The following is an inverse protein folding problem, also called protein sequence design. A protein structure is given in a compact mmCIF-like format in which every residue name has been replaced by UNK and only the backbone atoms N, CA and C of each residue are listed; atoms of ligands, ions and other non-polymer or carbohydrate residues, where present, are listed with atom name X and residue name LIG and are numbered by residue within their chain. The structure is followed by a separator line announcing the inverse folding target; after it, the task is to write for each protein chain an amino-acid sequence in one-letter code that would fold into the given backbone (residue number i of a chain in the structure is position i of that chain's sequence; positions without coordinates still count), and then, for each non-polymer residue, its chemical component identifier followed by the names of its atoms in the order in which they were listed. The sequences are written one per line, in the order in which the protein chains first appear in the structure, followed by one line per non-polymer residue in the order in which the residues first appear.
data_IF_853222086551
#
_entry.id   IF_853222086551
#
_cell.length_a   1.000
_cell.length_b   1.000
_cell.length_c   1.000
_cell.angle_alpha   90.00
_cell.angle_beta   90.00
_cell.angle_gamma   90.00
#
_symmetry.space_group_name_H-M   'P 1'
#
loop_
_entity.id
_entity.type
_entity.pdbx_description
1 polymer ?
#
# COMPACT_ATOMS: atom_id res chain seq x y z
N UNK A 1 -22.73 74.81 -27.79
CA UNK A 1 -23.81 75.71 -27.19
C UNK A 1 -25.13 75.21 -27.69
N UNK A 2 -25.55 74.34 -26.58
CA UNK A 2 -27.61 74.14 -26.17
C UNK A 2 -28.26 73.24 -28.55
N UNK A 3 -28.97 72.16 -27.59
CA UNK A 3 -29.50 71.58 -26.62
C UNK A 3 -30.62 71.13 -26.69
N UNK A 4 -31.23 70.27 -26.01
CA UNK A 4 -32.33 69.76 -25.86
C UNK A 4 -33.20 68.57 -26.77
N UNK A 5 -33.21 67.35 -25.98
CA UNK A 5 -33.94 66.75 -25.33
C UNK A 5 -35.40 66.88 -26.14
N UNK A 6 -35.98 65.21 -26.44
CA UNK A 6 -37.33 64.56 -25.51
C UNK A 6 -37.71 63.75 -26.36
N UNK A 7 -37.09 62.39 -25.85
CA UNK A 7 -38.20 61.19 -25.86
C UNK A 7 -39.08 60.30 -26.87
N UNK A 8 -38.71 58.88 -27.18
CA UNK A 8 -39.69 58.04 -27.13
C UNK A 8 -39.44 56.62 -26.60
N UNK A 9 -39.85 56.04 -25.54
CA UNK A 9 -40.03 54.78 -25.13
C UNK A 9 -39.98 54.07 -26.05
N UNK A 10 -39.85 52.51 -26.49
CA UNK A 10 -40.06 51.20 -26.55
C UNK A 10 -39.78 49.73 -25.92
N UNK A 11 -39.78 49.36 -24.63
CA UNK A 11 -39.63 48.40 -24.11
C UNK A 11 -39.63 47.11 -24.85
N UNK A 12 -38.64 46.13 -24.76
CA UNK A 12 -39.05 45.08 -25.08
C UNK A 12 -38.01 43.87 -24.63
N UNK A 13 -38.51 43.32 -23.20
CA UNK A 13 -37.83 42.67 -21.77
C UNK A 13 -37.18 41.49 -22.64
N UNK A 14 -35.72 41.78 -22.74
CA UNK A 14 -34.38 40.91 -22.53
C UNK A 14 -34.61 40.18 -21.14
N UNK A 15 -35.26 39.17 -21.72
CA UNK A 15 -34.35 38.14 -20.18
C UNK A 15 -33.12 38.07 -19.57
N UNK A 16 -32.83 38.46 -18.54
CA UNK A 16 -31.39 38.24 -18.13
C UNK A 16 -31.13 36.26 -18.06
N UNK A 17 -30.22 35.54 -18.44
CA UNK A 17 -29.80 34.39 -18.10
C UNK A 17 -29.05 34.11 -17.40
N UNK A 18 -29.68 34.56 -15.77
CA UNK A 18 -28.91 33.81 -15.27
C UNK A 18 -28.91 32.27 -14.72
N UNK A 19 -27.29 32.48 -15.06
CA UNK A 19 -26.42 30.80 -15.17
C UNK A 19 -26.72 30.19 -13.71
N UNK A 20 -27.48 28.77 -14.25
CA UNK A 20 -27.58 28.23 -12.96
C UNK A 20 -26.16 27.36 -12.29
N UNK A 21 -25.63 26.90 -11.26
CA UNK A 21 -24.67 26.44 -11.02
C UNK A 21 -24.67 25.31 -11.38
N UNK A 22 -23.47 24.60 -12.22
CA UNK A 22 -23.23 23.50 -12.56
C UNK A 22 -23.23 22.16 -11.71
N UNK A 23 -24.48 21.26 -11.23
CA UNK A 23 -24.65 20.62 -10.70
C UNK A 23 -23.37 19.08 -10.90
N UNK A 24 -22.93 18.50 -9.96
CA UNK A 24 -22.24 17.55 -9.81
C UNK A 24 -22.82 16.29 -10.22
N UNK A 25 -24.28 16.29 -10.43
CA UNK A 25 -24.84 14.70 -10.77
C UNK A 25 -24.92 14.14 -11.89
N UNK A 26 -23.87 14.05 -12.79
CA UNK A 26 -23.61 12.83 -13.96
C UNK A 26 -22.46 12.18 -14.20
N UNK A 27 -21.75 11.82 -13.03
CA UNK A 27 -21.15 10.65 -13.25
C UNK A 27 -20.88 9.64 -12.68
N UNK A 28 -21.98 8.96 -12.97
CA UNK A 28 -22.20 7.56 -13.01
C UNK A 28 -23.19 6.74 -13.60
N UNK A 29 -22.96 6.17 -14.90
CA UNK A 29 -23.52 5.73 -15.93
C UNK A 29 -22.63 5.55 -17.23
N UNK A 30 -22.03 4.51 -17.42
CA UNK A 30 -21.25 4.33 -18.79
C UNK A 30 -20.41 3.16 -18.38
N UNK A 31 -20.75 2.01 -19.18
CA UNK A 31 -19.93 0.48 -19.24
C UNK A 31 -18.98 0.55 -19.63
N UNK A 32 -17.60 0.68 -18.74
CA UNK A 32 -16.24 0.40 -18.94
C UNK A 32 -15.35 -0.35 -20.06
N UNK A 33 -16.20 -0.39 -21.45
CA UNK A 33 -15.43 -0.59 -22.18
C UNK A 33 -14.21 0.05 -23.05
N UNK A 34 -13.65 1.11 -22.49
CA UNK A 34 -12.71 1.96 -22.67
C UNK A 34 -11.84 1.87 -21.04
N UNK A 35 -11.56 1.34 -20.19
CA UNK A 35 -11.15 1.17 -19.38
C UNK A 35 -9.57 1.09 -19.91
N UNK A 36 -8.81 2.14 -19.59
CA UNK A 36 -6.86 1.80 -20.44
C UNK A 36 -6.18 1.44 -19.23
N UNK A 37 -5.78 0.63 -19.33
CA UNK A 37 -4.55 0.30 -18.55
C UNK A 37 -3.12 0.54 -19.02
N UNK A 38 -2.72 2.20 -18.38
CA UNK A 38 -1.90 2.99 -18.61
C UNK A 38 -0.49 2.36 -17.46
N UNK A 39 0.39 1.84 -18.14
CA UNK A 39 1.44 1.31 -17.88
C UNK A 39 2.44 1.80 -16.73
N UNK A 40 2.44 3.25 -17.34
CA UNK A 40 3.22 4.40 -16.61
C UNK A 40 2.76 4.60 -14.85
N UNK A 41 1.17 4.32 -14.64
CA UNK A 41 0.85 4.67 -13.94
C UNK A 41 1.07 3.18 -12.82
N UNK A 42 1.09 2.27 -13.40
CA UNK A 42 1.07 0.76 -12.67
C UNK A 42 2.75 1.18 -12.42
N UNK A 43 3.46 1.22 -12.84
CA UNK A 43 5.25 1.64 -12.44
C UNK A 43 5.61 2.57 -11.10
N UNK A 44 4.71 3.30 -11.49
CA UNK A 44 4.46 4.49 -10.29
C UNK A 44 4.33 3.67 -8.81
N UNK A 45 3.18 3.03 -8.99
CA UNK A 45 2.21 2.60 -7.78
C UNK A 45 3.82 1.46 -7.04
N UNK A 46 4.58 0.68 -7.93
CA UNK A 46 5.38 -0.13 -7.59
C UNK A 46 6.05 0.55 -6.05
N UNK A 47 6.78 1.55 -6.14
CA UNK A 47 6.96 2.18 -5.25
C UNK A 47 6.39 2.87 -4.01
N UNK A 48 5.14 2.94 -4.36
CA UNK A 48 4.28 3.65 -3.30
C UNK A 48 4.05 2.09 -2.61
N UNK A 49 3.38 0.67 -3.13
CA UNK A 49 3.25 -0.31 -2.51
C UNK A 49 4.04 -0.59 -1.61
N UNK A 50 5.45 -0.56 -2.03
CA UNK A 50 6.73 -1.14 -1.16
C UNK A 50 6.74 -0.16 0.03
N UNK A 51 6.84 0.84 -0.15
CA UNK A 51 6.67 2.00 0.93
C UNK A 51 5.50 1.39 1.90
N UNK A 52 4.18 1.53 1.72
CA UNK A 52 2.79 0.93 2.26
C UNK A 52 2.85 -0.34 3.24
N UNK A 53 4.09 -1.31 2.59
CA UNK A 53 4.71 -2.68 3.05
C UNK A 53 5.74 -2.23 3.90
N UNK A 54 6.49 -1.31 3.75
CA UNK A 54 7.55 -1.01 5.02
C UNK A 54 7.02 -0.23 6.01
N UNK A 55 5.67 0.55 5.46
CA UNK A 55 5.27 1.15 6.68
C UNK A 55 4.09 0.15 7.72
N UNK A 56 3.74 -0.68 7.08
CA UNK A 56 2.88 -2.32 7.96
C UNK A 56 4.23 -2.97 9.06
N UNK A 57 5.38 -2.91 8.50
CA UNK A 57 6.72 -3.02 9.09
C UNK A 57 7.35 -2.25 10.38
N UNK A 58 6.62 -1.05 10.28
CA UNK A 58 7.82 0.57 11.03
C UNK A 58 8.76 0.72 10.53
N UNK A 59 9.66 0.78 9.50
CA UNK A 59 10.51 0.86 9.17
C UNK A 59 10.80 2.17 8.93
N UNK A 60 9.78 2.98 9.13
CA UNK A 60 9.82 4.79 9.03
C UNK A 60 9.81 5.40 10.34
N UNK A 61 9.05 4.63 11.23
CA UNK A 61 8.91 5.38 12.59
C UNK A 61 10.15 4.79 13.44
N UNK A 62 11.15 3.36 12.64
CA UNK A 62 12.29 3.31 13.18
C UNK A 62 13.37 4.03 12.78
N UNK A 63 13.76 4.66 12.06
CA UNK A 63 14.15 5.54 11.45
C UNK A 63 14.13 7.13 11.76
N UNK A 64 12.91 6.96 11.78
CA UNK A 64 12.76 8.44 12.60
C UNK A 64 13.26 8.42 14.14
N UNK A 65 13.32 7.40 15.21
CA UNK A 65 13.40 7.25 16.36
C UNK A 65 15.26 7.49 16.21
N UNK A 66 15.63 6.41 15.59
CA UNK A 66 17.41 6.60 14.81
C UNK A 66 17.96 8.00 14.99
N UNK A 67 16.99 8.52 14.38
CA UNK A 67 17.54 10.06 14.37
C UNK A 67 17.41 10.96 15.26
N UNK A 68 16.25 10.11 16.17
CA UNK A 68 15.78 10.78 17.78
C UNK A 68 16.56 10.91 18.32
N UNK A 69 17.60 9.69 18.40
CA UNK A 69 18.33 9.38 19.58
C UNK A 69 19.72 9.78 19.14
N UNK A 70 20.32 9.57 17.81
CA UNK A 70 21.45 10.71 17.23
C UNK A 70 21.45 12.07 17.50
N UNK A 71 20.18 12.63 17.42
CA UNK A 71 19.85 14.21 17.75
C UNK A 71 20.42 14.28 19.08
N UNK A 72 20.45 13.19 20.35
CA UNK A 72 20.21 13.32 21.78
C UNK A 72 21.82 12.50 21.68
N UNK A 73 22.78 12.39 20.95
CA UNK A 73 23.85 11.38 21.84
C UNK A 73 23.85 10.50 22.12
N UNK A 74 22.73 9.49 21.78
CA UNK A 74 22.46 8.30 22.67
C UNK A 74 22.83 7.09 21.69
N UNK A 75 23.13 7.39 20.62
CA UNK A 75 23.95 6.54 19.24
C UNK A 75 25.29 6.49 19.82
N UNK A 76 25.84 5.69 19.59
CA UNK A 76 27.64 5.31 20.22
C UNK A 76 28.12 5.43 18.46
N UNK A 77 27.42 6.61 17.54
CA UNK A 77 28.47 6.74 16.01
C UNK A 77 29.67 7.98 15.81
N UNK A 78 30.30 7.51 15.33
CA UNK A 78 31.36 8.65 14.71
C UNK A 78 30.96 9.73 13.73
N UNK A 79 31.68 10.04 13.42
CA UNK A 79 31.96 10.98 12.25
C UNK A 79 31.49 10.61 11.10
N UNK A 80 31.11 9.17 11.09
CA UNK A 80 31.33 8.34 9.90
C UNK A 80 30.47 8.21 8.91
N UNK A 81 29.80 7.20 8.08
CA UNK A 81 29.35 7.53 7.20
C UNK A 81 27.71 7.66 7.96
N UNK A 82 27.13 6.85 8.42
CA UNK A 82 26.29 5.98 9.90
C UNK A 82 25.83 8.01 9.76
N UNK A 83 27.02 8.38 10.67
CA UNK A 83 26.25 9.71 11.08
C UNK A 83 26.20 10.68 10.43
N UNK A 84 26.60 10.87 8.92
CA UNK A 84 26.30 11.91 7.99
C UNK A 84 25.62 11.83 7.39
N UNK A 85 24.96 10.34 7.29
CA UNK A 85 23.00 10.14 6.66
C UNK A 85 22.59 10.45 7.71
N UNK A 86 22.56 9.85 9.28
CA UNK A 86 21.36 10.71 9.85
C UNK A 86 21.67 11.98 10.14
N UNK A 87 22.21 12.41 10.29
CA UNK A 87 22.47 14.22 10.14
C UNK A 87 21.88 15.14 8.63
N UNK A 88 22.11 14.30 7.46
CA UNK A 88 21.63 14.50 5.93
C UNK A 88 19.71 14.20 6.22
N UNK A 89 19.14 12.97 6.96
CA UNK A 89 17.63 12.62 7.00
C UNK A 89 17.48 13.30 8.01
N UNK A 90 18.42 14.31 9.51
CA UNK A 90 17.51 15.17 10.14
C UNK A 90 17.74 16.28 9.77
N UNK A 91 18.52 17.10 8.40
CA UNK A 91 18.21 18.33 7.80
C UNK A 91 17.26 18.08 6.46
N UNK A 92 16.88 16.76 6.00
CA UNK A 92 16.22 16.66 4.69
C UNK A 92 14.74 16.74 5.22
N UNK A 93 14.41 16.77 6.26
CA UNK A 93 13.15 16.80 6.89
C UNK A 93 11.96 17.01 5.96
N UNK A 94 11.96 18.47 5.84
CA UNK A 94 10.95 19.18 5.07
C UNK A 94 10.27 19.14 3.74
N UNK A 95 11.72 18.53 3.02
CA UNK A 95 11.78 18.00 2.07
C UNK A 95 10.86 16.62 1.59
N UNK A 96 10.51 15.91 2.88
CA UNK A 96 9.83 14.35 2.75
C UNK A 96 8.60 14.44 2.90
N UNK A 97 8.12 13.11 2.70
CA UNK A 97 6.21 13.10 2.70
C UNK A 97 6.24 12.94 4.49
N UNK A 98 5.48 13.29 4.78
CA UNK A 98 5.43 13.44 6.36
C UNK A 98 4.80 11.97 6.65
N UNK A 99 4.39 11.38 7.67
CA UNK A 99 3.57 10.24 7.96
C UNK A 99 1.96 10.28 7.39
N UNK A 100 1.66 11.34 8.09
CA UNK A 100 -0.28 11.36 7.54
C UNK A 100 -0.04 11.81 5.85
N UNK A 101 1.01 12.51 5.03
CA UNK A 101 0.87 12.17 3.46
C UNK A 101 1.09 11.35 3.21
N UNK A 102 1.92 10.20 3.13
CA UNK A 102 2.28 8.86 2.63
C UNK A 102 0.55 8.11 3.72
N UNK A 103 0.25 7.90 3.95
CA UNK A 103 -0.77 7.30 4.64
C UNK A 103 -1.85 8.09 3.94
N UNK A 104 -2.12 9.26 3.41
CA UNK A 104 -3.18 9.80 2.20
C UNK A 104 -3.70 9.19 1.34
N UNK A 105 -1.39 9.31 0.78
CA UNK A 105 -1.31 8.64 -0.55
C UNK A 105 -1.76 7.39 -0.76
N UNK A 106 -1.67 5.98 0.61
CA UNK A 106 -1.65 4.78 0.29
C UNK A 106 -3.24 4.97 0.09
N UNK A 107 -3.98 5.28 1.34
CA UNK A 107 -5.43 5.53 1.14
C UNK A 107 -5.93 5.53 -0.36
N UNK A 108 -5.56 6.18 -1.12
CA UNK A 108 -6.14 6.66 -1.94
C UNK A 108 -5.62 5.54 -3.29
N UNK A 109 -4.69 4.90 -3.12
CA UNK A 109 -4.25 3.83 -4.39
C UNK A 109 -4.66 2.85 -4.05
N UNK A 110 -4.28 2.30 -2.47
CA UNK A 110 -4.97 0.57 -2.12
C UNK A 110 -5.52 0.59 -0.83
N UNK A 111 -6.13 1.74 -0.81
CA UNK A 111 -7.14 1.62 0.04
C UNK A 111 -7.17 1.37 1.41
N UNK A 112 -6.53 1.84 1.58
CA UNK A 112 -5.58 1.51 3.42
C UNK A 112 -6.14 2.70 4.29
N UNK A 113 -6.18 2.70 5.56
CA UNK A 113 -7.01 3.85 6.43
C UNK A 113 -6.36 4.83 6.25
N UNK A 114 -6.53 6.62 6.21
CA UNK A 114 -6.45 7.57 5.92
C UNK A 114 -6.16 7.94 6.89
N UNK A 115 -5.49 8.95 6.72
CA UNK A 115 -5.35 9.79 7.97
C UNK A 115 -6.02 11.44 7.96
N UNK A 116 -6.67 11.55 6.96
CA UNK A 116 -7.36 12.49 6.85
C UNK A 116 -8.87 12.39 6.24
N UNK A 117 -9.76 12.29 6.85
CA UNK A 117 -10.73 12.06 6.52
C UNK A 117 -12.01 12.46 4.91
N UNK A 118 -11.11 13.75 4.68
CA UNK A 118 -11.33 13.76 3.51
C UNK A 118 -10.81 13.40 2.04
N UNK A 119 -10.20 12.52 2.12
CA UNK A 119 -9.58 11.52 1.15
C UNK A 119 -10.17 10.28 0.89
N UNK A 120 -10.51 10.42 -0.29
CA UNK A 120 -11.29 8.81 -0.79
C UNK A 120 -10.51 7.95 -1.07
N UNK A 121 -10.51 6.55 0.06
CA UNK A 121 -9.85 5.21 -0.14
C UNK A 121 -10.35 4.46 -1.52
N UNK A 122 -9.36 3.79 -2.17
CA UNK A 122 -9.53 2.55 -2.84
C UNK A 122 -10.06 1.69 -2.27
N UNK A 123 -11.82 1.59 -1.93
CA UNK A 123 -12.24 0.40 -1.45
C UNK A 123 -12.16 -0.86 -2.20
N UNK A 124 -11.99 -0.72 -3.93
CA UNK A 124 -11.71 -2.11 -4.94
C UNK A 124 -10.73 -3.08 -4.53
N UNK A 125 -9.44 -2.27 -4.31
CA UNK A 125 -8.07 -2.69 -4.25
C UNK A 125 -7.94 -4.14 -3.82
N UNK A 126 -8.34 -3.99 -2.32
CA UNK A 126 -8.06 -5.58 -1.41
C UNK A 126 -8.44 -6.76 -2.16
N UNK A 127 -10.11 -6.42 -2.25
CA UNK A 127 -11.00 -7.30 -3.55
C UNK A 127 -10.41 -8.02 -4.34
N UNK A 128 -10.02 -6.74 -5.44
CA UNK A 128 -9.51 -7.01 -6.69
C UNK A 128 -7.77 -7.25 -6.46
N UNK A 129 -7.27 -7.35 -5.38
CA UNK A 129 -5.93 -7.83 -5.24
C UNK A 129 -5.75 -9.50 -4.84
N UNK A 130 -6.62 -9.37 -3.98
CA UNK A 130 -6.88 -10.67 -2.87
C UNK A 130 -7.86 -11.86 -4.17
N UNK A 131 -8.09 -11.44 -5.25
CA UNK A 131 -9.23 -12.20 -6.31
C UNK A 131 -7.99 -12.62 -7.36
N UNK A 132 -7.01 -11.74 -7.81
CA UNK A 132 -6.16 -11.75 -8.69
C UNK A 132 -4.84 -12.74 -7.96
N UNK A 133 -4.85 -12.33 -6.90
CA UNK A 133 -3.05 -13.51 -6.51
C UNK A 133 -3.83 -14.92 -6.25
N UNK A 134 -5.09 -15.45 -5.46
CA UNK A 134 -5.51 -16.25 -5.13
C UNK A 134 -5.99 -17.03 -6.63
N UNK A 135 -6.41 -16.48 -7.61
CA UNK A 135 -6.62 -17.22 -8.55
C UNK A 135 -5.12 -17.41 -9.40
N UNK A 136 -4.00 -16.68 -9.40
CA UNK A 136 -2.95 -17.26 -10.30
C UNK A 136 -2.21 -18.19 -9.46
N UNK A 137 -2.47 -18.53 -8.08
CA UNK A 137 -2.08 -19.66 -6.84
C UNK A 137 -2.78 -21.12 -7.53
N UNK A 138 -4.22 -20.79 -7.27
CA UNK A 138 -4.93 -21.72 -7.82
C UNK A 138 -4.62 -22.57 -9.45
N UNK A 139 -4.64 -21.10 -9.94
CA UNK A 139 -4.53 -21.65 -11.21
C UNK A 139 -2.78 -22.41 -11.67
N UNK A 140 -1.91 -21.99 -10.60
CA UNK A 140 -0.31 -22.72 -10.87
C UNK A 140 -0.50 -24.18 -10.16
N UNK A 141 -1.55 -24.25 -9.00
CA UNK A 141 -1.25 -25.74 -8.52
C UNK A 141 -1.95 -26.37 -9.37
N UNK A 142 -3.25 -25.77 -10.23
CA UNK A 142 -3.87 -26.70 -10.80
C UNK A 142 -3.51 -27.55 -12.20
N UNK A 143 -2.81 -26.20 -12.41
CA UNK A 143 -1.63 -26.78 -14.19
C UNK A 143 -0.98 -27.63 -13.93
N UNK A 144 -0.10 -28.17 -12.52
CA UNK A 144 0.85 -28.84 -12.63
C UNK A 144 0.14 -30.48 -12.27
N UNK A 145 -1.42 -30.19 -11.61
CA UNK A 145 -1.83 -32.09 -10.68
C UNK A 145 -2.68 -32.36 -11.38
N UNK A 146 -3.80 -30.98 -12.64
CA UNK A 146 -4.80 -31.65 -12.78
C UNK A 146 -4.96 -31.47 -14.65
N UNK A 147 -5.77 -32.33 -15.18
CA UNK A 147 -5.98 -32.16 -16.63
C UNK A 147 -7.09 -31.27 -16.90
N UNK A 148 -6.78 -30.45 -17.86
CA UNK A 148 -7.41 -29.06 -18.26
C UNK A 148 -8.76 -29.17 -18.12
N UNK A 149 -9.55 -30.67 -18.48
CA UNK A 149 -10.83 -30.54 -17.91
C UNK A 149 -11.60 -30.72 -16.08
N UNK A 150 -10.53 -30.99 -15.45
CA UNK A 150 -10.82 -31.19 -13.93
C UNK A 150 -10.04 -30.07 -13.39
N UNK A 151 -10.07 -28.99 -13.99
CA UNK A 151 -9.45 -27.41 -13.78
C UNK A 151 -10.59 -26.28 -13.00
N UNK A 152 -10.09 -26.21 -11.86
CA UNK A 152 -11.66 -25.07 -11.55
C UNK A 152 -11.25 -23.65 -11.87
N UNK A 153 -9.93 -23.43 -12.33
CA UNK A 153 -9.52 -22.12 -12.95
C UNK A 153 -9.34 -22.03 -13.77
N UNK A 154 -9.66 -21.21 -14.64
CA UNK A 154 -9.38 -21.21 -16.46
C UNK A 154 -8.50 -19.76 -16.93
N UNK A 155 -7.78 -20.09 -17.37
CA UNK A 155 -7.01 -18.87 -18.29
C UNK A 155 -7.55 -17.79 -18.26
N UNK A 156 -9.03 -17.78 -18.87
CA UNK A 156 -10.21 -16.40 -19.11
C UNK A 156 -9.83 -15.96 -17.85
N UNK A 157 -10.12 -16.27 -16.72
CA UNK A 157 -10.72 -16.30 -15.24
C UNK A 157 -9.19 -15.44 -14.56
N UNK A 158 -8.14 -16.14 -15.11
CA UNK A 158 -6.75 -15.09 -14.84
C UNK A 158 -6.40 -13.74 -15.51
N UNK A 159 -6.77 -13.72 -17.03
CA UNK A 159 -7.02 -12.75 -17.89
C UNK A 159 -7.67 -11.35 -17.09
N UNK A 160 -9.14 -11.72 -16.63
CA UNK A 160 -10.31 -11.11 -16.12
C UNK A 160 -9.65 -10.69 -15.17
N UNK A 161 -9.39 -11.39 -14.04
CA UNK A 161 -9.13 -10.71 -12.86
C UNK A 161 -7.40 -9.45 -12.59
N UNK A 162 -6.26 -10.05 -13.54
CA UNK A 162 -5.47 -9.85 -14.21
C UNK A 162 -5.89 -8.16 -14.23
N UNK A 163 -6.89 -8.47 -15.59
CA UNK A 163 -7.11 -7.01 -16.46
C UNK A 163 -7.90 -5.95 -15.66
N UNK A 164 -9.07 -6.49 -14.47
CA UNK A 164 -9.93 -5.63 -13.33
C UNK A 164 -8.67 -4.90 -12.64
N UNK A 165 -7.82 -6.01 -11.52
CA UNK A 165 -6.76 -5.80 -10.51
C UNK A 165 -5.78 -4.14 -11.71
N UNK A 166 -5.81 -4.64 -12.95
CA UNK A 166 -4.25 -3.32 -13.50
C UNK A 166 -5.38 -1.99 -14.20
N UNK A 167 -6.77 -2.22 -14.35
CA UNK A 167 -7.58 -1.05 -14.63
C UNK A 167 -7.72 -0.62 -13.21
N UNK A 168 -7.94 -1.15 -12.19
CA UNK A 168 -8.16 -0.17 -11.19
C UNK A 168 -6.80 0.36 -10.64
N UNK A 169 -5.56 -0.15 -10.69
CA UNK A 169 -4.44 0.84 -9.90
C UNK A 169 -3.97 1.83 -11.33
N UNK A 170 -4.40 1.57 -12.61
CA UNK A 170 -4.40 2.77 -13.66
C UNK A 170 -4.84 3.84 -13.45
N UNK A 171 -6.38 3.44 -12.74
CA UNK A 171 -7.22 4.70 -12.29
C UNK A 171 -6.86 5.54 -10.73
N UNK A 172 -6.30 4.67 -10.35
CA UNK A 172 -5.42 5.25 -8.97
C UNK A 172 -4.23 5.55 -8.67
N UNK A 173 -3.54 5.29 -9.64
CA UNK A 173 -1.80 5.41 -10.14
C UNK A 173 -1.47 6.89 -10.56
N UNK A 174 -1.95 8.00 -10.45
CA UNK A 174 -2.16 9.02 -11.59
C UNK A 174 -2.04 10.11 -10.47
N UNK A 175 -2.08 11.29 -11.12
CA UNK A 175 -1.84 12.52 -10.15
C UNK A 175 -0.78 12.55 -8.77
N UNK A 176 -1.33 13.05 -7.83
CA UNK A 176 -0.56 13.03 -6.83
C UNK A 176 0.08 11.67 -6.24
N UNK A 177 -0.56 10.62 -6.69
CA UNK A 177 0.45 9.38 -5.92
C UNK A 177 1.39 9.24 -7.50
N UNK A 178 1.43 9.79 -8.46
CA UNK A 178 2.12 9.07 -9.70
C UNK A 178 3.79 10.26 -9.37
N UNK A 179 3.42 11.43 -8.53
CA UNK A 179 4.64 12.47 -8.36
C UNK A 179 5.21 11.95 -6.85
N UNK A 180 4.27 11.39 -5.72
CA UNK A 180 4.58 10.93 -4.22
C UNK A 180 5.15 9.62 -4.84
N UNK A 181 5.04 8.50 -5.65
CA UNK A 181 6.16 7.89 -6.34
C UNK A 181 7.71 8.21 -6.23
N UNK A 182 7.54 9.71 -6.75
CA UNK A 182 9.27 9.87 -6.72
C UNK A 182 10.02 10.35 -6.00
N UNK A 183 8.94 10.85 -4.66
CA UNK A 183 9.80 10.87 -3.42
C UNK A 183 9.39 9.42 -2.58
N UNK A 184 8.51 8.85 -2.33
CA UNK A 184 8.92 7.06 -2.02
C UNK A 184 10.63 6.46 -2.71
N UNK A 185 10.86 6.43 -3.57
CA UNK A 185 11.67 5.79 -4.00
C UNK A 185 12.93 6.21 -3.78
N UNK A 186 13.59 7.62 -3.71
CA UNK A 186 14.70 7.69 -2.99
C UNK A 186 14.65 7.94 -1.50
N UNK A 187 13.49 7.78 -0.94
CA UNK A 187 13.48 7.79 0.77
C UNK A 187 13.55 6.60 1.18
N UNK A 188 13.15 5.26 0.73
CA UNK A 188 13.10 4.28 0.52
C UNK A 188 14.55 3.46 0.70
N UNK A 189 15.45 4.15 -0.35
CA UNK A 189 16.42 3.89 -0.88
C UNK A 189 17.34 4.18 0.25
N UNK A 190 17.11 5.36 0.59
CA UNK A 190 18.06 5.74 2.11
C UNK A 190 17.92 5.53 2.85
N UNK A 191 16.82 5.15 3.55
CA UNK A 191 15.88 4.11 4.45
C UNK A 191 17.22 3.05 4.50
N UNK A 192 17.11 2.10 3.36
CA UNK A 192 17.84 0.65 3.68
C UNK A 192 18.88 0.89 3.77
N UNK A 193 19.66 1.83 3.06
CA UNK A 193 20.98 2.07 2.87
C UNK A 193 21.66 2.31 4.54
N UNK A 194 20.89 3.62 5.31
CA UNK A 194 21.25 3.92 6.43
C UNK A 194 21.23 2.49 7.67
N UNK A 195 19.88 1.80 7.46
CA UNK A 195 19.83 0.61 7.98
C UNK A 195 21.01 -0.90 7.65
N UNK A 196 21.29 -0.69 6.62
CA UNK A 196 22.25 -1.53 6.29
C UNK A 196 23.95 -1.48 6.51
N UNK A 197 23.93 0.09 7.31
CA UNK A 197 25.26 0.55 7.64
C UNK A 197 25.77 -0.06 8.83
N UNK A 198 26.94 -0.79 8.40
CA UNK A 198 27.68 -1.78 9.47
C UNK A 198 27.66 -0.78 10.96
N UNK A 199 28.16 0.16 11.20
CA UNK A 199 28.06 1.15 12.39
C UNK A 199 26.44 1.11 13.20
N UNK A 200 25.24 1.16 12.28
CA UNK A 200 24.10 0.27 12.91
C UNK A 200 23.74 -1.01 13.16
N UNK A 201 23.91 -1.61 12.14
CA UNK A 201 23.94 -3.02 12.79
C UNK A 201 24.81 -3.26 14.21
N UNK A 202 25.80 -2.87 14.56
CA UNK A 202 26.50 -3.01 15.46
C UNK A 202 25.97 -2.62 16.53
N UNK A 203 25.58 -1.41 16.35
CA UNK A 203 25.08 -0.88 17.95
C UNK A 203 24.05 -1.34 18.13
N UNK A 204 23.13 -1.86 17.31
CA UNK A 204 21.64 -2.32 17.46
C UNK A 204 21.89 -4.32 17.46
N UNK A 205 22.94 -5.15 17.43
CA UNK A 205 23.44 -6.42 17.27
C UNK A 205 22.88 -7.19 16.29
N UNK A 206 22.76 -6.30 15.48
CA UNK A 206 22.13 -6.89 13.92
C UNK A 206 22.83 -7.19 12.70
N UNK A 207 22.38 -7.98 12.25
CA UNK A 207 23.26 -9.17 11.61
C UNK A 207 22.84 -8.70 10.01
N UNK A 208 21.56 -7.84 9.68
CA UNK A 208 21.12 -7.47 8.55
C UNK A 208 20.47 -6.41 9.04
N UNK A 209 19.68 -5.38 7.96
CA UNK A 209 19.04 -4.12 7.88
C UNK A 209 17.38 -4.45 8.21
N UNK A 210 17.20 -5.97 8.31
CA UNK A 210 15.56 -6.11 9.04
C UNK A 210 15.79 -6.71 10.19
N UNK A 211 16.73 -7.32 11.11
CA UNK A 211 17.16 -6.99 12.39
C UNK A 211 17.42 -6.19 12.98
N UNK A 212 17.82 -5.18 12.78
CA UNK A 212 17.95 -3.64 12.76
C UNK A 212 16.33 -2.81 13.40
N UNK A 213 15.62 -2.96 12.10
CA UNK A 213 14.21 -2.91 12.38
C UNK A 213 13.41 -3.31 13.66
N UNK A 214 13.65 -4.82 13.78
CA UNK A 214 12.98 -5.55 14.58
C UNK A 214 13.75 -5.41 16.25
N UNK A 215 14.60 -4.88 16.55
CA UNK A 215 15.92 -4.78 17.51
C UNK A 215 15.45 -3.26 18.09
N UNK A 216 15.35 -2.52 17.33
CA UNK A 216 14.98 -0.81 17.62
C UNK A 216 13.37 -0.64 17.81
N UNK A 217 12.28 -1.37 17.17
CA UNK A 217 11.17 -1.55 17.34
C UNK A 217 10.76 -1.71 18.71
N UNK A 218 11.67 -2.98 19.10
CA UNK A 218 11.13 -4.06 20.61
C UNK A 218 11.70 -2.61 21.50
N UNK A 219 13.04 -2.50 21.39
CA UNK A 219 13.75 -1.64 22.24
C UNK A 219 13.19 -0.56 22.61
N UNK A 220 12.92 0.39 21.67
CA UNK A 220 12.86 1.74 21.77
C UNK A 220 11.32 2.23 21.78
N UNK A 221 10.81 1.53 20.90
CA UNK A 221 9.17 1.46 20.43
C UNK A 221 7.91 0.74 21.00
N UNK A 222 8.44 -0.40 21.96
CA UNK A 222 7.81 -1.08 22.78
C UNK A 222 6.52 -1.92 21.40
N UNK A 223 7.46 -2.02 20.36
CA UNK A 223 6.74 -2.97 19.41
C UNK A 223 6.85 -3.44 18.60
N UNK A 224 6.38 -5.07 18.25
CA UNK A 224 7.84 -6.14 17.32
C UNK A 224 6.62 -6.44 16.04
N UNK A 225 6.86 -5.56 15.37
CA UNK A 225 6.72 -5.63 13.93
C UNK A 225 6.84 -6.74 12.97
N UNK A 226 5.88 -7.68 12.75
CA UNK A 226 6.34 -8.48 11.65
C UNK A 226 6.72 -8.57 10.18
N UNK A 227 8.60 -7.97 10.53
CA UNK A 227 9.21 -7.55 9.59
C UNK A 227 9.83 -8.52 8.46
N UNK A 228 9.73 -9.78 8.32
CA UNK A 228 9.71 -10.64 7.62
C UNK A 228 8.60 -10.66 6.30
N UNK A 229 7.04 -10.38 7.10
CA UNK A 229 6.16 -10.36 6.06
C UNK A 229 6.30 -8.84 5.30
N UNK A 230 6.49 -7.95 5.76
CA UNK A 230 6.58 -6.58 5.56
C UNK A 230 7.33 -6.43 4.18
N UNK A 231 8.43 -7.46 4.58
CA UNK A 231 9.59 -7.18 3.27
C UNK A 231 9.06 -8.28 2.20
N UNK A 232 8.67 -9.22 2.84
CA UNK A 232 8.32 -10.47 1.60
C UNK A 232 6.91 -9.73 0.92
N UNK A 233 5.76 -9.02 1.65
CA UNK A 233 4.91 -8.33 0.44
C UNK A 233 5.41 -7.45 -0.20
N UNK A 234 6.13 -6.53 0.45
CA UNK A 234 6.62 -5.57 -0.65
C UNK A 234 7.63 -6.05 -2.22
N UNK A 235 8.17 -6.87 -1.70
CA UNK A 235 9.26 -7.54 -3.03
C UNK A 235 7.86 -8.42 -4.09
N UNK A 236 6.64 -9.04 -3.27
CA UNK A 236 6.37 -9.58 -4.10
C UNK A 236 5.14 -8.93 -4.97
N UNK A 237 4.71 -7.97 -4.17
CA UNK A 237 3.65 -6.93 -4.76
C UNK A 237 4.66 -6.19 -5.48
N UNK A 238 5.96 -5.96 -5.94
CA UNK A 238 6.26 -5.14 -6.78
C UNK A 238 6.89 -6.05 -8.13
N UNK A 239 6.73 -7.17 -7.71
CA UNK A 239 6.71 -8.29 -8.69
C UNK A 239 5.54 -8.17 -9.52
N UNK A 240 4.38 -8.53 -8.90
CA UNK A 240 2.97 -8.54 -9.16
C UNK A 240 2.83 -7.05 -10.20
N UNK A 241 3.09 -5.63 -9.49
CA UNK A 241 2.44 -4.65 -10.21
C UNK A 241 3.45 -4.63 -11.41
N UNK A 242 4.97 -4.68 -11.53
CA UNK A 242 5.32 -4.90 -12.58
C UNK A 242 5.12 -5.85 -13.88
N UNK A 243 4.76 -6.85 -13.54
CA UNK A 243 4.01 -7.96 -14.49
C UNK A 243 2.78 -7.56 -15.09
N UNK A 244 1.85 -7.09 -14.05
CA UNK A 244 1.09 -6.38 -14.70
C UNK A 244 1.34 -5.34 -15.84
N UNK A 245 1.64 -4.13 -15.53
CA UNK A 245 2.73 -3.22 -16.16
C UNK A 245 3.39 -3.90 -17.36
N UNK A 246 3.88 -4.59 -17.57
CA UNK A 246 4.84 -5.32 -18.99
C UNK A 246 3.92 -5.97 -19.43
N UNK A 247 2.61 -6.64 -19.14
CA UNK A 247 1.51 -7.30 -20.26
C UNK A 247 0.45 -6.94 -20.49
N UNK A 248 0.73 -5.26 -20.50
CA UNK A 248 -0.36 -4.64 -20.82
C UNK A 248 -0.97 -5.17 -21.94
N UNK A 249 -0.41 -5.38 -23.29
CA UNK A 249 -0.97 -6.23 -24.50
C UNK A 249 -1.58 -7.12 -24.55
N UNK A 250 -1.00 -8.29 -23.41
CA UNK A 250 -1.53 -10.01 -23.36
C UNK A 250 -3.45 -9.71 -22.73
N UNK A 251 -3.24 -8.57 -21.61
CA UNK A 251 -4.05 -8.14 -20.34
C UNK A 251 -5.29 -7.51 -21.41
N UNK A 252 -5.02 -6.76 -22.74
CA UNK A 252 -6.17 -5.96 -23.50
C UNK A 252 -6.51 -7.18 -24.25
N UNK A 253 -6.18 -8.43 -24.52
CA UNK A 253 -6.19 -8.92 -25.44
C UNK A 253 -7.99 -9.60 -25.42
N UNK A 254 -9.32 -9.81 -26.39
CA UNK A 254 -10.32 -10.46 -25.30
C UNK A 254 -10.21 -11.79 -25.38
N UNK A 255 -9.46 -12.58 -25.50
CA UNK A 255 -9.27 -13.93 -25.26
C UNK A 255 -7.72 -14.29 -25.72
N UNK A 256 -7.44 -15.32 -24.59
CA UNK A 256 -6.04 -15.87 -24.55
C UNK A 256 -4.89 -16.17 -23.28
N UNK A 257 -4.45 -16.92 -23.14
CA UNK A 257 -3.18 -17.20 -22.79
C UNK A 257 -2.56 -16.20 -22.19
N UNK A 258 -2.76 -15.68 -20.86
CA UNK A 258 -2.11 -14.21 -20.63
C UNK A 258 -0.81 -15.14 -19.89
N UNK A 259 -0.98 -16.01 -18.87
CA UNK A 259 -0.04 -17.17 -18.41
C UNK A 259 0.69 -18.14 -19.69
N UNK A 260 2.18 -18.40 -19.92
CA UNK A 260 2.66 -19.34 -20.38
C UNK A 260 3.12 -20.04 -19.83
N UNK A 261 2.14 -21.58 -20.22
CA UNK A 261 2.53 -23.03 -19.17
C UNK A 261 3.79 -23.38 -19.21
N UNK A 262 4.52 -23.40 -20.41
CA UNK A 262 6.09 -24.06 -20.49
C UNK A 262 6.55 -22.53 -19.63
N UNK A 263 6.75 -21.77 -19.46
CA UNK A 263 7.22 -20.87 -18.64
C UNK A 263 6.69 -21.26 -16.94
N UNK A 264 5.86 -21.72 -16.73
CA UNK A 264 5.62 -21.98 -15.19
C UNK A 264 6.13 -23.22 -15.19
N UNK A 265 5.95 -24.34 -16.06
CA UNK A 265 6.46 -26.14 -15.51
C UNK A 265 7.62 -26.10 -15.67
N UNK A 266 8.29 -25.67 -16.43
CA UNK A 266 10.03 -25.23 -16.79
C UNK A 266 10.36 -24.38 -15.33
N UNK A 267 9.96 -23.42 -14.88
CA UNK A 267 10.45 -22.95 -13.97
C UNK A 267 11.24 -21.43 -13.91
N UNK A 268 10.95 -21.00 -15.38
CA UNK A 268 11.86 -19.88 -16.14
C UNK A 268 11.62 -18.71 -15.60
N UNK A 269 12.47 -18.28 -14.40
CA UNK A 269 12.62 -17.01 -13.60
C UNK A 269 13.28 -16.15 -14.53
N UNK A 270 13.59 -14.43 -14.11
CA UNK A 270 14.27 -13.38 -13.79
C UNK A 270 15.45 -13.98 -14.02
N UNK A 271 15.84 -14.63 -12.65
CA UNK A 271 16.86 -14.99 -12.09
C UNK A 271 17.68 -16.13 -13.11
N UNK A 272 16.74 -17.31 -13.41
CA UNK A 272 17.80 -18.05 -14.80
C UNK A 272 18.13 -17.14 -15.98
N UNK A 273 17.71 -15.71 -16.29
CA UNK A 273 18.32 -15.18 -17.43
C UNK A 273 18.92 -13.93 -16.89
N UNK A 274 19.32 -13.93 -15.70
CA UNK A 274 20.26 -12.92 -15.65
C UNK A 274 19.84 -11.72 -15.21
N UNK A 275 18.64 -11.32 -14.79
CA UNK A 275 17.46 -10.38 -14.67
C UNK A 275 17.42 -10.22 -13.50
N UNK A 276 16.63 -9.00 -12.80
CA UNK A 276 15.97 -9.10 -11.78
C UNK A 276 14.51 -9.16 -12.04
N UNK A 277 13.76 -9.63 -11.36
CA UNK A 277 12.32 -9.99 -11.41
C UNK A 277 11.24 -9.05 -10.74
N UNK A 278 12.05 -7.80 -10.17
CA UNK A 278 11.21 -6.62 -9.61
C UNK A 278 11.61 -5.82 -11.08
N UNK A 279 11.99 -5.50 -12.22
CA UNK A 279 12.07 -4.91 -13.44
C UNK A 279 11.53 -6.16 -14.85
N UNK A 280 12.01 -6.99 -14.79
CA UNK A 280 11.42 -7.72 -15.81
C UNK A 280 11.29 -9.32 -15.81
N UNK A 281 9.59 -9.19 -14.71
CA UNK A 281 8.97 -10.40 -14.19
C UNK A 281 8.51 -11.59 -15.05
N UNK A 282 8.78 -12.84 -14.99
CA UNK A 282 8.45 -13.63 -15.67
C UNK A 282 6.94 -14.15 -15.50
N UNK A 283 6.18 -15.35 -16.26
CA UNK A 283 5.05 -15.69 -15.07
C UNK A 283 5.40 -16.56 -14.66
N UNK A 284 6.66 -17.48 -14.66
CA UNK A 284 7.07 -18.03 -13.42
C UNK A 284 7.57 -17.02 -11.79
N UNK A 285 8.16 -15.69 -12.12
CA UNK A 285 8.07 -15.19 -11.28
C UNK A 285 7.05 -14.29 -10.45
N UNK A 286 5.87 -14.26 -11.40
CA UNK A 286 4.17 -13.88 -10.89
C UNK A 286 4.02 -15.20 -10.14
N UNK A 287 3.95 -16.32 -10.50
CA UNK A 287 3.32 -17.14 -9.67
C UNK A 287 3.81 -17.26 -8.40
N UNK A 288 5.43 -17.20 -8.32
CA UNK A 288 6.24 -17.34 -7.10
C UNK A 288 5.93 -16.16 -6.10
N UNK A 289 5.25 -15.32 -7.05
CA UNK A 289 5.36 -13.91 -6.14
C UNK A 289 3.70 -13.75 -5.28
N UNK A 290 3.31 -14.45 -6.34
CA UNK A 290 1.77 -14.41 -5.56
C UNK A 290 1.65 -15.96 -4.56
N UNK A 291 2.06 -16.87 -4.98
CA UNK A 291 2.41 -17.92 -3.41
C UNK A 291 3.09 -17.32 -2.00
N UNK A 292 4.13 -16.58 -2.69
CA UNK A 292 4.58 -16.31 -1.22
C UNK A 292 3.97 -15.21 -0.92
N UNK A 293 3.34 -14.15 -1.27
CA UNK A 293 2.14 -13.33 -0.84
C UNK A 293 1.36 -13.71 0.00
N UNK A 294 0.69 -14.77 -0.34
CA UNK A 294 -0.66 -15.94 0.70
C UNK A 294 0.09 -16.17 1.47
N UNK A 295 0.66 -16.80 1.00
CA UNK A 295 2.29 -17.88 2.22
C UNK A 295 1.67 -16.79 3.77
N UNK A 296 2.76 -15.96 3.52
CA UNK A 296 2.93 -14.72 4.76
C UNK A 296 1.58 -14.09 4.96
N UNK A 297 0.56 -14.01 4.01
CA UNK A 297 -0.53 -13.75 4.55
C UNK A 297 -1.39 -14.26 5.46
N UNK A 298 -1.61 -15.93 4.98
CA UNK A 298 -1.86 -16.89 5.51
C UNK A 298 -1.56 -17.19 6.90
N UNK A 299 -0.29 -16.88 7.46
CA UNK A 299 -0.01 -17.53 8.73
C UNK A 299 -0.32 -16.50 9.77
N UNK A 300 -0.49 -15.01 9.47
CA UNK A 300 -0.92 -13.96 10.20
C UNK A 300 -2.34 -14.20 10.66
N UNK A 301 -3.33 -15.11 9.94
CA UNK A 301 -4.91 -15.07 10.08
C UNK A 301 -4.63 -16.21 11.30
N UNK A 302 -3.71 -17.56 11.31
CA UNK A 302 -3.49 -18.30 11.87
C UNK A 302 -2.79 -17.94 13.33
N UNK A 303 -1.61 -16.87 13.02
CA UNK A 303 -1.03 -16.22 14.41
C UNK A 303 -2.22 -15.62 15.40
N UNK A 304 -2.82 -14.82 14.15
CA UNK A 304 -3.93 -13.96 14.89
C UNK A 304 -5.08 -14.80 16.03
N UNK A 305 -5.73 -15.66 14.95
CA UNK A 305 -6.61 -16.64 15.76
C UNK A 305 -5.78 -17.50 16.80
N UNK A 306 -4.53 -18.07 16.93
CA UNK A 306 -3.68 -18.72 18.19
C UNK A 306 -3.60 -17.56 18.76
N UNK A 307 -3.27 -16.54 19.03
CA UNK A 307 -3.35 -15.17 20.18
C UNK A 307 -4.72 -14.63 20.19
N UNK A 308 -6.01 -15.48 20.18
CA UNK A 308 -7.18 -15.11 20.41
C UNK A 308 -6.78 -15.41 22.46
N UNK A 309 -7.48 -14.27 23.53
CA UNK A 309 -6.71 -14.62 24.43
C UNK A 309 -7.39 -15.48 25.19
N UNK A 310 -6.67 -16.42 26.04
CA UNK A 310 -6.97 -17.13 26.96
C UNK A 310 -7.38 -16.28 28.13
N UNK A 311 -8.48 -16.33 28.94
CA UNK A 311 -9.05 -15.86 30.10
C UNK A 311 -10.23 -14.35 29.73
N UNK A 312 -11.07 -14.37 29.33
CA UNK A 312 -12.01 -13.34 30.35
C UNK A 312 -11.37 -13.35 31.39
N UNK A 313 -10.77 -12.49 32.44
CA UNK A 313 -11.00 -12.27 33.38
C UNK A 313 -12.29 -11.91 34.41
N UNK A 314 -12.75 -12.52 34.56
CA UNK A 314 -14.45 -12.29 35.04
C UNK A 314 -14.45 -10.56 35.53
N UNK A 315 -14.89 -9.25 35.50
CA UNK A 315 -15.17 -8.61 36.65
C UNK A 315 -15.48 -8.77 37.52
N UNK A 316 -14.25 -8.57 39.04
CA UNK A 316 -14.93 -8.94 40.41
C UNK A 316 -16.33 -8.01 40.72
N UNK A 317 -17.10 -9.33 41.36
CA UNK A 317 -18.16 -8.51 41.89
C UNK A 317 -18.35 -7.15 42.67
N UNK A 318 -19.33 -6.76 42.68
CA UNK A 318 -19.50 -5.32 43.41
C UNK A 318 -19.42 -5.36 44.89
N UNK A 319 -18.16 -4.60 45.21
CA UNK A 319 -17.95 -4.15 46.58
C UNK A 319 -19.17 -3.62 47.37
N UNK A 320 -18.96 -4.50 48.77
CA UNK A 320 -19.99 -4.04 49.37
C UNK A 320 -20.27 -2.57 50.12
N UNK A 321 -21.41 -2.11 49.67
CA UNK A 321 -21.65 -0.40 50.21
C UNK A 321 -21.36 -0.60 52.03
N UNK A 322 -20.79 0.37 52.76
CA UNK A 322 -20.59 0.51 54.23
C UNK A 322 -22.00 0.92 54.62
N UNK A 323 -23.07 0.71 56.08
CA UNK A 323 -24.35 1.00 56.32
C UNK A 323 -24.51 2.58 56.30
N UNK A 324 -25.11 3.55 55.80
CA UNK A 324 -25.46 5.05 56.53
C UNK A 324 -26.37 4.99 57.67
N UNK A 325 -25.34 5.16 59.27
CA UNK A 325 -25.94 5.62 60.06
C UNK A 325 -26.74 6.70 59.82
N UNK A 326 -28.28 6.53 59.36
CA UNK A 326 -29.24 7.96 60.16
C UNK A 326 -30.65 7.22 60.65
N UNK A 327 -31.09 7.26 61.76
CA UNK A 327 -32.12 7.60 62.09
C UNK A 327 -32.02 6.95 63.33
N UNK A 328 -31.80 8.07 64.81
CA UNK A 328 -32.71 8.40 65.93
C UNK A 328 -34.35 8.68 65.56
N UNK A 329 -35.46 7.49 65.93
CA UNK A 329 -36.41 8.66 66.00
C UNK A 329 -37.72 7.73 67.19
N UNK A 330 -38.14 7.73 68.20
CA UNK A 330 -39.25 7.29 68.92
C UNK A 330 -39.57 5.94 69.18
N UNK A 331 -39.48 5.32 70.08
CA UNK A 331 -40.37 5.13 71.34
C UNK A 331 -39.38 4.71 72.57
#
# INVERSE_FOLDING_TARGET
MNGMNTEQESEAAGQGTVQSPISPARAQQGGDANAEIVPANLRALEAVYFAAMLEEARVFEVVERLVAMFGQGLLPLGPGKAGATLYRYWKGHHHRLSAAQRHNVYARVFGLPPHDAGVRPNRKFNELWLRFVSIVGMYSAELQMLPPSERSVGPEEVLTSGRDLAVNLSAHGHSLAWFAAQDFKPEVQQTIELLSDPEIQVAFQARDPWQVIQNVAASELNATPNVPRGHTRAECGVIIIRWLSNRRARLLRPRGNVLKHDDICEGRTAASMNKKATVYPTDSDLVTACENWLGVTGTQEAELREQAPLEEHSPAGPLPVPPDNQHEQAA
#
